data_IF_861230642444
#
_entry.id   IF_861230642444
#
_cell.length_a   1.000
_cell.length_b   1.000
_cell.length_c   1.000
_cell.angle_alpha   90.00
_cell.angle_beta   90.00
_cell.angle_gamma   90.00
#
_symmetry.space_group_name_H-M   'P 1'
#
loop_
_entity.id
_entity.type
_entity.pdbx_description
1 polymer ?
#
# COMPACT_ATOMS: atom_id res chain seq x y z
N UNK A 1 -14.52 -13.86 -5.53
CA UNK A 1 -13.50 -13.00 -5.25
C UNK A 1 -12.45 -13.45 -4.40
N UNK A 2 -10.96 -13.56 -5.42
CA UNK A 2 -9.88 -13.92 -4.64
C UNK A 2 -9.17 -12.37 -3.97
N UNK A 3 -8.99 -13.29 -2.75
CA UNK A 3 -8.57 -11.94 -1.77
C UNK A 3 -7.59 -11.56 -2.09
N UNK A 4 -6.91 -10.33 -1.96
CA UNK A 4 -5.90 -9.52 -2.45
C UNK A 4 -4.87 -9.29 -1.36
N UNK A 5 -5.18 -9.67 0.14
CA UNK A 5 -4.32 -9.44 1.31
C UNK A 5 -4.44 -11.11 1.71
N UNK A 6 -3.77 -10.96 3.09
CA UNK A 6 -3.41 -12.24 4.25
C UNK A 6 -3.30 -11.19 5.52
N UNK A 7 -3.82 -12.36 6.23
CA UNK A 7 -3.82 -11.88 7.76
C UNK A 7 -3.07 -12.60 8.53
N UNK A 8 -2.13 -13.16 8.17
CA UNK A 8 -1.48 -14.49 8.88
C UNK A 8 -0.69 -14.30 9.39
N UNK A 9 0.09 -12.79 8.85
CA UNK A 9 1.20 -12.06 10.05
C UNK A 9 0.54 -11.32 10.78
N UNK A 10 -0.53 -10.82 10.29
CA UNK A 10 -1.17 -9.53 11.40
C UNK A 10 -1.87 -10.76 12.71
N UNK A 11 -2.28 -11.45 12.37
CA UNK A 11 -2.74 -12.71 13.40
C UNK A 11 -1.52 -13.09 14.63
N UNK A 12 -0.61 -14.01 13.58
CA UNK A 12 0.88 -13.92 14.29
C UNK A 12 1.30 -12.98 14.93
N UNK A 13 1.45 -11.37 15.00
CA UNK A 13 1.80 -10.57 15.55
C UNK A 13 1.20 -10.35 16.73
N UNK A 14 -0.21 -10.44 16.32
CA UNK A 14 -1.25 -9.95 17.51
C UNK A 14 -1.74 -11.38 18.44
N UNK A 15 -0.82 -12.40 18.46
CA UNK A 15 -0.70 -13.58 18.95
C UNK A 15 -1.90 -13.92 19.35
N UNK A 16 -2.82 -14.11 18.87
CA UNK A 16 -4.55 -14.43 19.05
C UNK A 16 -5.59 -13.62 19.25
N UNK A 17 -5.09 -12.43 20.21
CA UNK A 17 -5.55 -10.78 20.59
C UNK A 17 -6.57 -10.78 19.21
N UNK A 18 -7.66 -10.74 18.90
CA UNK A 18 -8.98 -10.49 18.01
C UNK A 18 -8.89 -8.95 18.43
N UNK A 19 -9.04 -8.38 19.01
CA UNK A 19 -9.08 -6.95 19.07
C UNK A 19 -8.01 -6.31 18.71
N UNK A 20 -7.01 -6.36 18.56
CA UNK A 20 -5.93 -5.97 18.47
C UNK A 20 -5.36 -6.03 17.00
N UNK A 21 -6.06 -7.68 16.54
CA UNK A 21 -5.90 -7.55 14.53
C UNK A 21 -7.33 -6.33 14.42
N UNK A 22 -7.84 -6.69 14.76
CA UNK A 22 -9.35 -5.30 14.45
C UNK A 22 -8.72 -4.49 14.43
N UNK A 23 -7.90 -3.24 15.72
CA UNK A 23 -7.32 -2.08 15.57
C UNK A 23 -6.31 -1.64 14.53
N UNK A 24 -5.47 -2.93 14.42
CA UNK A 24 -4.73 -3.00 13.01
C UNK A 24 -5.11 -2.56 11.53
N UNK A 25 -6.25 -3.16 11.80
CA UNK A 25 -7.72 -3.69 10.55
C UNK A 25 -8.10 -1.75 9.98
N UNK A 26 -8.64 -1.28 10.94
CA UNK A 26 -9.16 -0.18 11.32
C UNK A 26 -7.71 0.94 10.92
N UNK A 27 -7.01 0.91 11.43
CA UNK A 27 -5.40 1.67 11.45
C UNK A 27 -4.98 1.61 9.47
N UNK A 28 -5.18 0.64 9.38
CA UNK A 28 -5.01 0.31 7.71
C UNK A 28 -6.00 1.06 6.84
N UNK A 29 -7.49 0.80 6.85
CA UNK A 29 -8.45 1.53 6.20
C UNK A 29 -8.26 2.92 6.50
N UNK A 30 -8.12 3.11 7.71
CA UNK A 30 -7.56 4.88 7.83
C UNK A 30 -6.54 5.76 7.01
N UNK A 31 -5.65 4.77 7.01
CA UNK A 31 -4.75 5.77 6.47
C UNK A 31 -4.05 5.22 5.17
N UNK A 32 -4.32 3.94 4.72
CA UNK A 32 -4.08 3.82 3.44
C UNK A 32 -4.74 4.45 2.44
N UNK A 33 -6.23 4.98 2.57
CA UNK A 33 -6.68 5.76 1.47
C UNK A 33 -5.92 7.01 1.31
N UNK A 34 -5.35 7.59 2.38
CA UNK A 34 -4.81 8.91 2.53
C UNK A 34 -3.16 8.91 2.14
N UNK A 35 -2.78 7.88 2.30
CA UNK A 35 -1.36 7.54 1.52
C UNK A 35 -2.02 7.69 -0.48
N UNK A 36 -2.56 6.80 -0.72
CA UNK A 36 -3.09 6.53 -1.88
C UNK A 36 -3.16 7.88 -3.00
N UNK A 37 -4.19 9.26 -1.70
CA UNK A 37 -4.23 10.20 -2.53
C UNK A 37 -3.04 11.35 -2.56
N UNK A 38 -2.16 11.05 -2.00
CA UNK A 38 -0.55 11.96 -1.72
C UNK A 38 -0.10 10.73 -2.81
N UNK A 39 0.31 9.91 -2.84
CA UNK A 39 1.22 9.01 -4.09
C UNK A 39 0.47 9.86 -5.34
N UNK A 40 -1.03 9.79 -5.90
CA UNK A 40 -1.63 10.49 -6.69
C UNK A 40 -1.56 12.05 -7.11
N UNK A 41 -1.39 12.72 -5.97
CA UNK A 41 -1.14 14.58 -6.17
C UNK A 41 0.87 14.35 -6.57
N UNK A 42 1.26 13.57 -6.01
CA UNK A 42 3.08 13.52 -6.29
C UNK A 42 3.22 13.58 -7.46
N UNK A 43 2.52 12.42 -7.92
CA UNK A 43 2.93 11.69 -10.03
C UNK A 43 1.95 12.90 -10.84
N UNK A 44 0.82 13.45 -10.09
CA UNK A 44 0.19 14.34 -11.14
C UNK A 44 1.12 15.65 -11.07
N UNK A 45 1.40 16.00 -9.99
CA UNK A 45 2.51 16.79 -9.65
C UNK A 45 4.49 17.27 -10.48
N UNK A 46 4.40 15.72 -11.12
CA UNK A 46 6.14 15.46 -11.17
C UNK A 46 6.47 15.19 -9.65
N UNK A 47 6.12 15.16 -8.80
CA UNK A 47 6.91 15.45 -7.54
C UNK A 47 7.48 14.07 -6.96
N UNK A 48 8.46 13.42 -7.88
CA UNK A 48 8.59 12.05 -7.61
C UNK A 48 9.89 11.35 -6.44
N UNK A 49 10.22 12.48 -5.79
CA UNK A 49 11.03 12.39 -4.56
C UNK A 49 9.79 11.95 -3.53
N UNK A 50 8.94 12.75 -3.32
CA UNK A 50 8.15 12.67 -2.31
C UNK A 50 6.63 11.91 -2.72
N UNK A 51 6.42 11.12 -4.05
CA UNK A 51 6.19 10.20 -4.23
C UNK A 51 6.60 8.93 -3.97
N UNK A 52 8.12 9.03 -3.82
CA UNK A 52 8.62 7.45 -3.29
C UNK A 52 9.09 7.56 -2.00
N UNK A 53 8.94 9.04 -1.47
CA UNK A 53 8.76 8.88 -0.11
C UNK A 53 7.78 8.00 0.67
N UNK A 54 6.65 8.52 -0.36
CA UNK A 54 5.49 8.24 0.60
C UNK A 54 4.82 6.89 0.39
N UNK A 55 5.70 6.26 -1.14
CA UNK A 55 6.02 5.33 -1.28
C UNK A 55 6.60 3.98 -0.46
N UNK A 56 7.89 4.73 0.12
CA UNK A 56 8.29 3.70 1.40
C UNK A 56 7.53 4.12 2.61
N UNK A 57 6.76 4.82 3.43
CA UNK A 57 5.94 4.75 4.52
C UNK A 57 4.83 3.28 3.97
N UNK A 58 4.10 3.63 2.98
CA UNK A 58 3.16 2.91 2.48
C UNK A 58 3.66 1.21 2.73
N UNK A 59 4.84 1.07 1.88
CA UNK A 59 5.29 0.02 1.73
C UNK A 59 4.93 -1.02 3.22
N UNK A 60 5.78 -0.66 4.29
CA UNK A 60 5.53 -1.31 5.47
C UNK A 60 3.81 -1.45 6.01
N UNK A 61 3.23 -0.45 5.95
CA UNK A 61 1.51 -0.75 6.00
C UNK A 61 1.06 -2.16 5.22
N UNK A 62 1.42 -1.90 3.89
CA UNK A 62 0.77 -3.19 2.97
C UNK A 62 1.55 -4.36 2.96
N UNK A 63 2.72 -4.30 3.59
CA UNK A 63 3.32 -5.78 3.81
C UNK A 63 2.75 -6.27 5.59
N UNK A 64 2.62 -5.55 5.96
CA UNK A 64 1.97 -5.68 7.51
C UNK A 64 0.71 -6.78 7.02
N UNK A 65 -0.36 -6.04 6.18
CA UNK A 65 -1.70 -6.35 5.61
C UNK A 65 -1.37 -7.46 4.89
N UNK A 66 -0.12 -8.12 4.33
CA UNK A 66 0.41 -8.82 3.36
C UNK A 66 -0.47 -8.76 2.09
N UNK A 67 -0.10 -7.80 1.30
CA UNK A 67 -0.93 -7.45 -0.43
C UNK A 67 0.37 -7.66 -0.98
N UNK A 68 0.83 -9.14 -1.53
CA UNK A 68 2.24 -9.65 -2.21
C UNK A 68 2.22 -9.18 -3.39
N UNK A 69 1.21 -9.32 -4.39
CA UNK A 69 0.77 -8.64 -5.51
C UNK A 69 1.14 -7.27 -5.61
N UNK A 70 2.04 -6.63 -4.42
CA UNK A 70 2.08 -5.14 -4.66
C UNK A 70 3.29 -5.04 -3.51
N UNK A 71 4.10 -5.60 -3.03
CA UNK A 71 5.08 -5.24 -2.24
C UNK A 71 6.50 -4.91 -3.08
N UNK A 72 6.63 -5.48 -4.43
CA UNK A 72 7.80 -5.49 -5.19
C UNK A 72 7.77 -4.34 -5.94
N UNK A 73 6.21 -3.76 -6.56
CA UNK A 73 5.97 -3.22 -7.54
C UNK A 73 6.05 -1.32 -6.18
N UNK A 74 5.68 -1.70 -4.88
CA UNK A 74 5.98 0.09 -3.85
C UNK A 74 7.66 -0.10 -4.04
N UNK A 75 8.17 -1.00 -3.70
CA UNK A 75 9.47 -0.84 -3.90
C UNK A 75 10.13 0.11 -5.15
N UNK A 76 9.71 -0.82 -6.48
CA UNK A 76 10.17 -0.07 -7.55
C UNK A 76 9.36 1.31 -7.86
N UNK A 77 8.77 1.78 -6.86
CA UNK A 77 8.07 3.19 -6.99
C UNK A 77 9.07 4.10 -6.04
N UNK A 78 9.37 3.32 -4.83
CA UNK A 78 10.40 3.71 -3.72
C UNK A 78 11.40 4.12 -4.52
N UNK A 79 11.99 3.56 -5.37
CA UNK A 79 13.65 3.41 -6.03
C UNK A 79 13.66 4.39 -7.14
N UNK A 80 12.63 4.28 -8.05
CA UNK A 80 12.32 5.36 -8.77
C UNK A 80 11.83 6.67 -8.65
N UNK A 81 11.24 6.96 -7.80
CA UNK A 81 11.55 8.45 -6.92
C UNK A 81 12.33 8.66 -5.56
N UNK A 82 13.05 7.63 -5.52
CA UNK A 82 14.61 8.41 -4.85
C UNK A 82 15.99 8.43 -6.01
N UNK A 83 15.57 8.08 -7.08
CA UNK A 83 16.76 7.96 -8.20
C UNK A 83 16.61 8.73 -9.57
N UNK A 84 15.22 8.89 -9.95
CA UNK A 84 14.54 9.67 -10.89
C UNK A 84 14.98 8.53 -12.35
N UNK A 85 15.64 7.57 -11.59
CA UNK A 85 15.44 6.30 -12.62
C UNK A 85 14.63 5.40 -13.36
N UNK A 86 14.41 5.44 -14.11
CA UNK A 86 13.42 4.12 -14.36
C UNK A 86 11.67 5.29 -14.46
N UNK A 87 11.67 6.51 -15.03
CA UNK A 87 10.74 7.15 -14.85
C UNK A 87 9.38 6.21 -16.01
N UNK A 88 9.31 5.87 -16.98
CA UNK A 88 8.81 5.35 -17.78
C UNK A 88 8.19 4.10 -17.20
N UNK A 89 9.02 3.63 -16.64
CA UNK A 89 8.26 2.40 -15.82
C UNK A 89 6.75 3.28 -14.98
N UNK A 90 6.65 4.05 -14.42
CA UNK A 90 6.23 4.06 -13.13
C UNK A 90 4.31 4.85 -13.68
N UNK A 91 4.01 4.96 -15.17
CA UNK A 91 3.07 5.70 -15.26
C UNK A 91 2.03 3.52 -15.36
N UNK A 92 2.63 2.92 -15.49
CA UNK A 92 2.24 1.03 -15.89
C UNK A 92 2.01 0.85 -13.69
N UNK A 93 3.01 1.44 -13.15
CA UNK A 93 2.97 1.02 -11.34
C UNK A 93 1.80 1.75 -11.46
N UNK A 94 1.70 3.21 -11.77
CA UNK A 94 0.17 3.92 -10.72
C UNK A 94 -1.19 3.55 -11.36
N UNK A 95 -0.90 2.83 -12.75
CA UNK A 95 -2.12 2.19 -12.93
C UNK A 95 -2.65 0.97 -11.97
N UNK A 96 -1.33 -0.08 -11.99
CA UNK A 96 -1.55 -1.08 -11.36
C UNK A 96 -1.80 -0.81 -9.52
N UNK A 97 -1.09 0.04 -8.95
CA UNK A 97 -1.31 0.77 -7.78
C UNK A 97 -2.69 1.57 -7.25
N UNK A 98 -3.31 2.13 -8.55
CA UNK A 98 -4.59 2.25 -8.33
C UNK A 98 -5.91 1.83 -8.47
N UNK A 99 -5.77 0.48 -9.19
CA UNK A 99 -6.31 -0.88 -9.30
C UNK A 99 -6.40 -1.43 -8.32
N UNK A 100 -5.20 -1.82 -7.45
CA UNK A 100 -5.24 -2.90 -6.64
C UNK A 100 -5.29 -2.71 -5.18
N UNK A 101 -4.85 -1.36 -4.95
CA UNK A 101 -4.60 -0.91 -3.34
C UNK A 101 -6.06 -0.67 -3.27
N UNK A 102 -6.75 0.41 -3.55
CA UNK A 102 -8.26 0.41 -3.36
C UNK A 102 -9.18 -0.55 -3.16
N UNK A 103 -8.93 -1.56 -3.86
CA UNK A 103 -9.53 -2.50 -3.55
C UNK A 103 -9.28 -3.86 -2.49
N UNK A 104 -7.81 -3.50 -2.25
CA UNK A 104 -7.54 -3.92 -1.18
C UNK A 104 -7.74 -3.55 0.37
N UNK A 105 -7.87 -2.25 0.16
CA UNK A 105 -9.06 -1.32 1.28
C UNK A 105 -10.23 -2.03 1.67
N UNK A 106 -10.82 -0.96 0.51
CA UNK A 106 -12.58 -2.07 0.18
C UNK A 106 -12.47 -3.87 0.86
N UNK A 107 -11.78 -4.64 0.55
CA UNK A 107 -11.75 -5.87 0.76
C UNK A 107 -11.53 -5.96 2.47
N UNK A 108 -10.40 -5.25 3.20
CA UNK A 108 -10.41 -5.15 4.21
C UNK A 108 -11.37 -4.37 5.37
N UNK A 109 -11.75 -3.65 4.58
CA UNK A 109 -13.14 -2.77 5.36
C UNK A 109 -14.51 -3.94 5.28
N UNK A 110 -14.77 -4.56 4.29
CA UNK A 110 -15.97 -6.15 4.42
C UNK A 110 -15.52 -6.88 5.53
N UNK A 111 -14.40 -6.94 5.83
CA UNK A 111 -13.79 -7.94 7.63
C UNK A 111 -14.19 -7.12 8.62
N UNK A 112 -14.48 -5.84 8.63
CA UNK A 112 -14.18 -4.88 9.96
C UNK A 112 -16.42 -4.80 10.11
#
# INVERSE_FOLDING_TARGET
>A
MEKLYSLDFVREMAGGNEEFVKQLLELFVQTVPESVDLINKHYANNDFDALGKEAHKLKSTISTVQIPSFIDKIKEMEEIGKTGTGLERLPVLMEEFNATIPKAVEQVKEEL
#
